data_IF_472970435255
#
_entry.id   IF_472970435255
#
_cell.length_a   1.000
_cell.length_b   1.000
_cell.length_c   1.000
_cell.angle_alpha   90.00
_cell.angle_beta   90.00
_cell.angle_gamma   90.00
#
_symmetry.space_group_name_H-M   'P 1'
#
loop_
_entity.id
_entity.type
_entity.pdbx_description
1 polymer ?
#
# COMPACT_ATOMS: atom_id res chain seq x y z
N UNK A 1 19.42 -15.71 2.31
CA UNK A 1 18.40 -16.07 1.95
C UNK A 1 17.39 -15.57 1.86
N UNK A 2 16.46 -14.94 1.41
CA UNK A 2 15.24 -14.46 1.18
C UNK A 2 14.23 -14.70 1.74
N UNK A 3 13.66 -13.42 2.52
CA UNK A 3 12.04 -14.62 3.31
C UNK A 3 11.11 -14.79 2.40
N UNK A 4 10.84 -15.94 2.64
CA UNK A 4 9.54 -16.45 1.55
C UNK A 4 8.04 -16.29 2.11
N UNK A 5 7.38 -15.25 1.74
CA UNK A 5 6.09 -14.68 1.68
C UNK A 5 4.94 -15.12 0.73
N UNK A 6 3.58 -15.87 1.59
CA UNK A 6 3.00 -16.00 0.63
C UNK A 6 1.47 -14.71 0.89
N UNK A 7 1.09 -14.40 -0.31
CA UNK A 7 -0.06 -13.58 -0.30
C UNK A 7 -1.38 -14.30 -0.87
N UNK A 8 -2.03 -14.01 0.13
CA UNK A 8 -3.36 -14.68 0.08
C UNK A 8 -4.76 -14.20 0.49
N UNK A 9 -6.09 -13.35 -0.45
CA UNK A 9 -6.15 -13.96 -1.95
C UNK A 9 -5.24 -12.71 -2.86
N UNK A 10 -4.28 -13.59 -3.70
CA UNK A 10 -3.17 -12.39 -4.94
C UNK A 10 -4.20 -11.71 -5.34
N UNK A 11 -5.22 -12.79 -6.32
CA UNK A 11 -5.78 -11.78 -7.18
C UNK A 11 -6.68 -10.49 -6.59
N UNK A 12 -6.97 -10.51 -5.26
CA UNK A 12 -7.80 -8.94 -5.07
C UNK A 12 -6.59 -7.67 -5.40
N UNK A 13 -7.10 -6.70 -5.71
CA UNK A 13 -6.51 -5.32 -5.49
C UNK A 13 -5.93 -4.93 -4.49
N UNK A 14 -6.08 -6.05 -2.80
CA UNK A 14 -5.06 -5.49 -2.33
C UNK A 14 -3.55 -6.24 -2.39
N UNK A 15 -3.86 -7.54 -2.78
CA UNK A 15 -3.01 -8.44 -3.15
C UNK A 15 -2.19 -8.22 -4.72
N UNK A 16 -2.64 -7.51 -5.76
CA UNK A 16 -1.71 -6.96 -6.41
C UNK A 16 -1.03 -5.87 -6.13
N UNK A 17 -0.97 -5.14 -5.23
CA UNK A 17 -0.69 -3.81 -4.62
C UNK A 17 0.83 -4.69 -4.20
N UNK A 18 0.38 -5.39 -2.96
CA UNK A 18 1.27 -5.67 -2.65
C UNK A 18 2.60 -6.60 -3.34
N UNK A 19 2.32 -7.18 -4.39
CA UNK A 19 3.00 -7.71 -5.33
C UNK A 19 3.98 -6.73 -6.21
N UNK A 20 3.04 -5.06 -6.96
CA UNK A 20 3.53 -4.55 -7.39
C UNK A 20 5.02 -3.48 -6.10
N UNK A 21 4.66 -3.97 -5.05
CA UNK A 21 5.87 -3.24 -3.58
C UNK A 21 6.67 -4.36 -3.35
N UNK A 22 6.35 -5.50 -3.87
CA UNK A 22 7.91 -6.49 -2.98
C UNK A 22 8.27 -7.40 -4.39
N UNK A 23 7.81 -7.15 -5.66
CA UNK A 23 8.46 -8.49 -6.87
C UNK A 23 9.50 -7.95 -6.84
N UNK A 24 10.64 -6.73 -7.15
CA UNK A 24 11.88 -6.18 -7.40
C UNK A 24 12.57 -5.77 -5.87
N UNK A 25 11.87 -6.84 -4.66
CA UNK A 25 12.97 -6.50 -3.97
C UNK A 25 14.34 -7.74 -3.77
N UNK A 26 15.27 -7.25 -3.13
CA UNK A 26 16.60 -8.24 -2.92
C UNK A 26 16.34 -9.16 -1.77
N UNK A 27 15.58 -8.50 -0.69
CA UNK A 27 14.90 -9.23 0.68
C UNK A 27 13.94 -10.59 0.61
N UNK A 28 12.65 -10.24 -0.23
CA UNK A 28 11.79 -11.27 0.27
C UNK A 28 11.69 -12.04 -1.58
N UNK A 29 10.82 -13.22 -1.43
CA UNK A 29 10.78 -14.09 -2.41
C UNK A 29 9.42 -14.56 -2.47
N UNK A 30 8.45 -13.80 -3.13
CA UNK A 30 6.95 -13.83 -3.02
C UNK A 30 6.27 -14.53 -4.22
N UNK A 31 5.07 -15.08 -3.07
CA UNK A 31 4.28 -16.37 -3.68
C UNK A 31 2.77 -15.19 -3.50
N UNK A 32 2.01 -16.10 -4.56
CA UNK A 32 0.76 -15.63 -5.07
C UNK A 32 -0.33 -16.89 -4.58
N UNK A 33 -0.98 -17.18 -3.63
CA UNK A 33 -1.85 -18.16 -3.36
C UNK A 33 -3.28 -17.49 -3.43
N UNK A 34 -4.04 -18.17 -4.65
CA UNK A 34 -5.81 -18.32 -5.01
C UNK A 34 -6.56 -19.60 -5.35
N UNK A 35 -7.62 -18.74 -4.39
CA UNK A 35 -8.88 -19.93 -4.76
C UNK A 35 -9.19 -20.40 -6.29
N UNK A 36 -9.03 -18.67 -6.48
CA UNK A 36 -9.56 -18.70 -8.26
C UNK A 36 -8.59 -18.88 -9.61
N UNK A 37 -8.19 -19.11 -10.48
CA UNK A 37 -7.37 -19.09 -11.34
C UNK A 37 -7.94 -17.50 -12.24
N UNK A 38 -6.88 -16.73 -11.22
CA UNK A 38 -7.49 -14.82 -11.36
C UNK A 38 -6.17 -14.23 -11.87
N UNK A 39 -6.40 -12.98 -12.06
CA UNK A 39 -5.09 -12.10 -12.77
C UNK A 39 -4.00 -12.45 -11.80
N UNK A 40 -3.81 -12.99 -10.94
CA UNK A 40 -2.89 -13.25 -10.20
C UNK A 40 -1.31 -13.95 -10.51
N UNK A 41 -2.37 -15.19 -11.51
CA UNK A 41 -1.39 -16.03 -12.42
C UNK A 41 -0.22 -15.18 -13.51
N UNK A 42 -0.94 -13.79 -13.68
CA UNK A 42 0.25 -13.33 -14.87
C UNK A 42 0.86 -12.42 -14.36
N UNK A 43 0.96 -12.31 -13.46
CA UNK A 43 1.33 -11.06 -12.07
C UNK A 43 2.87 -11.76 -10.98
N UNK A 44 1.99 -12.71 -10.17
CA UNK A 44 2.91 -13.44 -9.47
C UNK A 44 4.08 -14.70 -10.26
N UNK A 45 4.98 -13.84 -9.85
CA UNK A 45 6.11 -15.44 -10.54
C UNK A 45 5.84 -16.87 -10.01
N UNK A 46 5.96 -17.15 -8.75
CA UNK A 46 5.50 -18.03 -8.01
C UNK A 46 3.90 -17.62 -7.76
N UNK A 47 3.61 -18.66 -7.97
CA UNK A 47 1.64 -19.23 -7.99
C UNK A 47 1.47 -20.24 -7.44
N UNK A 48 0.62 -20.26 -7.11
CA UNK A 48 -0.23 -21.51 -6.73
C UNK A 48 -1.98 -20.90 -6.44
N UNK A 49 -2.62 -21.93 -7.24
CA UNK A 49 -3.87 -21.87 -7.81
C UNK A 49 -5.24 -22.60 -7.35
N UNK A 50 -6.19 -22.73 -7.10
CA UNK A 50 -7.11 -23.95 -6.75
C UNK A 50 -7.07 -24.22 -5.17
N UNK A 51 -6.59 -23.09 -4.41
CA UNK A 51 -7.06 -23.21 -3.27
C UNK A 51 -8.44 -23.46 -2.52
N UNK A 52 -9.26 -23.94 -1.53
CA UNK A 52 -10.18 -23.70 -1.24
C UNK A 52 -10.34 -22.45 -1.10
N UNK A 53 -11.42 -21.93 -0.94
CA UNK A 53 -11.78 -20.84 -0.59
C UNK A 53 -12.06 -20.96 1.45
N UNK A 54 -11.56 -19.57 2.06
CA UNK A 54 -11.21 -19.66 3.15
C UNK A 54 -12.47 -19.85 4.05
N UNK A 55 -13.52 -20.10 3.81
CA UNK A 55 -14.68 -20.62 4.59
C UNK A 55 -14.83 -22.26 4.24
N UNK A 56 -14.36 -23.11 3.56
CA UNK A 56 -14.33 -24.25 3.24
C UNK A 56 -13.52 -25.04 4.27
N UNK A 57 -14.13 -26.17 4.67
CA UNK A 57 -14.29 -27.16 6.20
C UNK A 57 -12.19 -27.65 5.54
N UNK A 58 -11.77 -28.00 4.27
CA UNK A 58 -10.44 -28.33 3.93
C UNK A 58 -9.62 -27.02 3.71
N UNK A 59 -9.77 -25.80 3.73
CA UNK A 59 -9.37 -24.87 3.32
C UNK A 59 -7.74 -24.58 4.24
N UNK A 60 -7.51 -25.57 5.73
CA UNK A 60 -6.86 -25.05 6.38
C UNK A 60 -5.86 -26.48 6.18
N UNK A 61 -6.47 -27.54 5.48
CA UNK A 61 -5.44 -28.63 5.38
C UNK A 61 -4.95 -28.42 4.45
N UNK A 62 -4.98 -27.94 2.95
CA UNK A 62 -4.32 -27.42 1.42
C UNK A 62 -3.59 -26.71 1.77
N UNK A 63 -4.46 -25.08 2.67
CA UNK A 63 -3.27 -24.04 2.52
C UNK A 63 -2.00 -24.61 3.58
N UNK A 64 -2.13 -25.45 4.43
CA UNK A 64 -0.80 -25.75 5.58
C UNK A 64 0.39 -26.66 4.44
N UNK A 65 -0.51 -26.94 3.47
CA UNK A 65 0.47 -28.44 2.52
C UNK A 65 1.33 -27.57 1.65
N UNK A 66 0.23 -26.49 0.93
CA UNK A 66 1.09 -25.67 0.35
C UNK A 66 2.13 -24.63 0.50
N UNK A 67 1.90 -24.05 2.23
CA UNK A 67 2.96 -23.34 2.72
C UNK A 67 4.07 -24.68 3.00
N UNK A 68 4.25 -25.30 3.36
CA UNK A 68 5.45 -26.48 3.52
C UNK A 68 6.03 -26.90 2.38
N UNK A 69 5.05 -27.05 1.53
CA UNK A 69 5.61 -27.27 0.33
C UNK A 69 6.78 -26.24 -0.33
N UNK A 70 6.33 -25.22 -0.44
CA UNK A 70 6.55 -23.67 -1.18
C UNK A 70 7.66 -23.18 0.19
N UNK A 71 7.91 -23.63 1.48
CA UNK A 71 8.25 -23.18 2.68
C UNK A 71 8.32 -21.87 2.95
N UNK A 72 7.20 -21.30 2.97
CA UNK A 72 6.47 -20.24 3.17
C UNK A 72 6.63 -20.21 4.50
N UNK A 73 7.30 -18.94 4.93
CA UNK A 73 7.82 -18.13 6.20
C UNK A 73 6.54 -17.53 7.00
N UNK A 74 6.21 -16.55 6.11
CA UNK A 74 5.08 -15.91 6.32
C UNK A 74 3.79 -15.30 5.46
N UNK A 75 2.90 -15.28 5.74
CA UNK A 75 1.74 -15.10 5.03
C UNK A 75 0.88 -13.69 5.17
N UNK A 76 1.07 -13.08 3.86
CA UNK A 76 0.25 -11.49 4.09
C UNK A 76 -1.33 -11.94 3.45
N UNK A 77 -2.35 -11.18 4.49
CA UNK A 77 -3.48 -11.65 4.13
C UNK A 77 -3.91 -10.11 3.05
N UNK A 78 -4.62 -10.43 2.26
CA UNK A 78 -4.79 -9.10 1.06
C UNK A 78 -6.47 -9.12 1.16
N UNK A 79 -7.42 -9.46 2.02
CA UNK A 79 -8.67 -9.49 2.10
C UNK A 79 -9.14 -8.95 3.64
N UNK A 80 -9.85 -8.07 3.74
CA UNK A 80 -10.70 -8.23 5.14
C UNK A 80 -11.47 -9.47 5.83
N UNK A 81 -12.18 -10.41 5.28
CA UNK A 81 -12.48 -11.33 5.53
C UNK A 81 -11.39 -12.70 6.14
N UNK A 82 -10.50 -12.60 5.00
CA UNK A 82 -9.65 -13.35 4.82
C UNK A 82 -8.36 -13.03 6.01
N UNK A 83 -8.69 -12.21 6.50
CA UNK A 83 -7.58 -11.32 7.74
C UNK A 83 -8.13 -12.13 8.31
N UNK A 84 -9.01 -11.57 8.87
CA UNK A 84 -10.03 -11.58 10.28
C UNK A 84 -10.08 -13.59 10.03
N UNK A 85 -10.61 -13.97 9.16
CA UNK A 85 -10.12 -15.72 9.30
C UNK A 85 -8.54 -16.46 9.96
N UNK A 86 -7.49 -15.92 9.04
CA UNK A 86 -6.25 -16.17 9.23
C UNK A 86 -5.67 -15.88 10.86
N UNK A 87 -6.64 -14.23 11.40
CA UNK A 87 -6.17 -14.01 12.27
C UNK A 87 -6.53 -14.83 13.54
N UNK A 88 -7.78 -15.22 13.36
CA UNK A 88 -8.62 -15.93 14.16
C UNK A 88 -8.41 -17.54 14.19
N UNK A 89 -7.22 -18.41 13.19
CA UNK A 89 -6.94 -19.52 13.18
C UNK A 89 -5.64 -19.60 12.93
N UNK A 90 -4.40 -18.57 13.90
CA UNK A 90 -3.28 -18.77 13.49
C UNK A 90 -2.43 -19.45 14.16
N UNK A 91 -3.21 -20.24 15.31
CA UNK A 91 -2.21 -21.70 16.07
C UNK A 91 -2.80 -23.01 15.17
N UNK A 92 -3.27 -22.61 14.16
CA UNK A 92 -3.67 -23.61 12.83
C UNK A 92 -3.21 -23.38 11.75
N UNK A 93 -2.03 -22.45 11.66
CA UNK A 93 -1.30 -22.32 10.15
C UNK A 93 -0.08 -22.58 10.56
N UNK A 94 0.45 -23.14 9.56
CA UNK A 94 1.99 -23.31 9.58
C UNK A 94 2.82 -22.00 8.72
N UNK A 95 2.37 -21.18 9.39
CA UNK A 95 3.47 -19.58 8.88
C UNK A 95 2.53 -18.71 9.70
N UNK A 96 3.65 -17.56 10.03
CA UNK A 96 3.41 -16.26 10.75
C UNK A 96 2.60 -15.52 9.82
N UNK A 97 1.39 -15.05 10.41
CA UNK A 97 0.66 -14.10 9.93
C UNK A 97 1.16 -12.32 10.05
N UNK A 98 1.21 -11.87 8.91
CA UNK A 98 1.74 -10.45 8.64
C UNK A 98 -0.09 -9.61 9.22
N UNK A 99 -0.44 -9.54 10.34
CA UNK A 99 -1.47 -8.79 10.92
C UNK A 99 -1.45 -7.92 11.98
N UNK A 100 -2.33 -7.66 12.64
CA UNK A 100 -2.38 -6.79 14.16
C UNK A 100 -3.41 -7.96 14.87
N UNK A 101 -3.32 -7.72 16.29
CA UNK A 101 -3.51 -8.36 17.30
C UNK A 101 -5.43 -8.25 16.93
N UNK A 102 -5.70 -9.79 17.36
CA UNK A 102 -6.94 -9.88 17.16
C UNK A 102 -8.06 -9.54 17.36
N UNK A 103 -7.93 -8.40 18.91
CA UNK A 103 -8.89 -7.71 18.85
C UNK A 103 -9.04 -6.69 18.21
N UNK A 104 -8.01 -5.96 17.59
CA UNK A 104 -8.27 -4.81 16.56
C UNK A 104 -9.09 -5.42 15.15
N UNK A 105 -8.48 -6.31 14.74
CA UNK A 105 -8.65 -7.22 13.44
C UNK A 105 -10.77 -6.91 13.69
N UNK A 106 -11.03 -7.72 14.42
CA UNK A 106 -12.52 -8.37 15.01
C UNK A 106 -12.98 -6.52 15.58
N UNK A 107 -12.42 -5.47 16.04
CA UNK A 107 -13.12 -4.27 15.85
C UNK A 107 -13.37 -3.19 15.08
N UNK A 108 -12.50 -3.71 14.00
CA UNK A 108 -11.91 -2.92 12.25
C UNK A 108 -12.88 -3.78 11.94
N UNK A 109 -13.49 -4.74 11.78
CA UNK A 109 -14.13 -5.84 10.61
C UNK A 109 -15.78 -5.32 10.76
N UNK A 110 -15.99 -5.41 12.35
CA UNK A 110 -17.42 -4.47 12.70
C UNK A 110 -17.66 -2.86 12.70
N UNK A 111 -18.40 -2.66 11.79
CA UNK A 111 -18.63 -1.22 12.10
C UNK A 111 -19.16 -0.16 13.09
N UNK A 112 -20.52 -1.59 13.78
CA UNK A 112 -20.68 -1.31 14.89
C UNK A 112 -19.70 -1.30 15.94
N UNK A 113 -19.25 -2.05 16.10
CA UNK A 113 -18.24 -2.62 17.02
C UNK A 113 -17.29 -0.96 17.31
N UNK A 114 -17.08 -0.43 15.99
CA UNK A 114 -15.77 0.45 15.90
C UNK A 114 -16.42 1.76 16.22
N UNK A 115 -17.94 1.56 16.21
CA UNK A 115 -18.19 3.01 16.54
C UNK A 115 -18.91 3.07 17.73
N UNK A 116 -19.37 1.66 18.14
CA UNK A 116 -19.16 1.89 20.05
C UNK A 116 -18.33 1.63 20.56
N UNK A 117 -16.92 1.39 20.02
CA UNK A 117 -15.80 1.85 20.68
C UNK A 117 -15.39 2.97 20.99
N UNK A 118 -15.83 3.66 19.54
CA UNK A 118 -15.45 5.50 19.48
C UNK A 118 -16.41 6.41 20.08
N UNK A 119 -17.75 6.10 20.53
CA UNK A 119 -18.76 6.37 20.29
C UNK A 119 -18.82 8.13 21.23
N UNK A 120 -18.04 7.92 22.14
CA UNK A 120 -17.75 9.36 22.80
C UNK A 120 -16.77 10.55 21.93
N UNK A 121 -16.34 10.21 21.14
CA UNK A 121 -15.13 10.94 20.09
C UNK A 121 -16.53 11.88 19.27
N UNK A 122 -15.69 12.88 19.19
CA UNK A 122 -16.09 13.93 18.00
C UNK A 122 -16.31 13.74 16.56
N UNK A 123 -15.25 12.64 16.51
CA UNK A 123 -15.14 12.26 14.97
C UNK A 123 -16.17 10.45 14.57
N UNK A 124 -16.60 10.44 15.70
CA UNK A 124 -17.99 9.13 15.62
C UNK A 124 -19.11 9.99 15.13
N UNK A 125 -19.39 9.02 13.79
CA UNK A 125 -20.79 9.75 13.01
C UNK A 125 -21.47 9.37 14.11
N UNK A 126 -22.79 10.14 14.51
CA UNK A 126 -24.51 9.80 15.11
C UNK A 126 -24.93 8.66 14.26
N UNK A 127 -24.46 7.69 15.25
CA UNK A 127 -25.48 6.42 14.37
C UNK A 127 -26.32 5.93 15.42
N UNK A 128 -27.49 5.06 15.35
CA UNK A 128 -28.47 4.70 15.92
C UNK A 128 -28.68 3.52 16.15
N UNK A 129 -28.86 3.13 17.43
CA UNK A 129 -29.30 2.10 17.98
C UNK A 129 -30.36 2.05 17.94
N UNK A 130 -31.23 2.48 18.28
CA UNK A 130 -32.75 2.02 17.69
C UNK A 130 -33.45 2.54 16.81
N UNK A 131 -34.36 1.85 15.83
CA UNK A 131 -34.75 3.15 14.72
C UNK A 131 -36.14 3.89 15.52
N UNK A 132 -36.35 4.14 16.11
CA UNK A 132 -37.27 5.11 16.94
C UNK A 132 -36.25 6.32 17.01
N UNK A 133 -35.06 6.31 17.68
CA UNK A 133 -34.47 8.05 17.55
C UNK A 133 -33.86 8.36 16.18
N UNK A 134 -34.47 7.82 14.62
CA UNK A 134 -33.67 7.98 13.58
C UNK A 134 -35.41 9.54 13.59
N UNK A 135 -35.19 10.69 13.95
CA UNK A 135 -35.76 11.73 13.62
C UNK A 135 -36.08 12.49 12.32
N UNK A 136 -34.67 12.63 11.63
CA UNK A 136 -34.43 13.28 10.69
C UNK A 136 -34.01 12.07 9.25
N UNK A 137 -34.40 13.33 8.37
CA UNK A 137 -33.94 12.20 7.26
C UNK A 137 -33.04 13.12 6.15
N UNK A 138 -32.50 12.35 5.21
CA UNK A 138 -31.81 11.23 4.90
C UNK A 138 -31.11 11.00 6.02
N UNK A 139 -30.95 9.49 6.27
CA UNK A 139 -30.04 9.10 6.98
C UNK A 139 -28.83 7.76 5.94
N UNK A 140 -28.28 7.64 6.61
CA UNK A 140 -27.28 6.14 6.01
C UNK A 140 -27.14 5.09 6.45
N UNK A 141 -27.24 3.94 6.02
CA UNK A 141 -27.24 2.39 5.87
C UNK A 141 -26.55 1.84 5.50
N UNK A 142 -25.86 1.06 6.35
CA UNK A 142 -24.46 0.04 5.52
C UNK A 142 -24.23 -1.00 6.33
N UNK A 143 -23.75 -2.12 5.67
CA UNK A 143 -23.65 -3.81 6.44
C UNK A 143 -22.32 -3.11 7.15
N UNK A 144 -23.06 -4.09 8.77
CA UNK A 144 -21.90 -3.70 9.63
C UNK A 144 -20.52 -4.50 9.37
N UNK A 145 -20.61 -5.69 8.53
CA UNK A 145 -19.24 -6.31 7.65
C UNK A 145 -19.45 -6.25 6.39
N UNK A 146 -18.60 -5.37 5.65
CA UNK A 146 -18.78 -5.02 4.64
C UNK A 146 -17.31 -4.94 3.78
N UNK A 147 -17.56 -4.57 2.18
CA UNK A 147 -16.32 -4.01 1.54
C UNK A 147 -16.49 -3.20 0.89
N UNK A 148 -16.18 -2.14 0.01
CA UNK A 148 -16.18 -1.50 -1.51
C UNK A 148 -17.68 -0.82 -1.69
N UNK A 149 -18.31 -0.05 -0.19
CA UNK A 149 -19.52 0.31 -0.66
C UNK A 149 -20.43 -0.69 -1.43
N UNK A 150 -20.27 -1.62 -0.86
CA UNK A 150 -21.69 -2.98 -1.10
C UNK A 150 -22.88 -2.70 -0.01
N UNK A 151 -23.86 -2.74 -0.76
CA UNK A 151 -24.86 -2.53 0.33
C UNK A 151 -25.09 -1.28 0.79
N UNK A 152 -24.37 0.01 0.74
CA UNK A 152 -24.53 1.20 1.35
C UNK A 152 -25.71 2.30 0.69
N UNK A 153 -26.46 2.71 1.08
CA UNK A 153 -27.37 2.68 0.67
C UNK A 153 -28.19 4.39 1.40
N UNK A 154 -28.58 5.02 0.18
CA UNK A 154 -29.39 6.51 1.61
C UNK A 154 -30.30 6.22 1.48
N UNK A 155 -30.85 6.65 2.95
CA UNK A 155 -32.34 6.39 3.32
C UNK A 155 -33.04 7.61 3.29
N UNK A 156 -34.00 7.77 2.71
CA UNK A 156 -34.92 9.25 2.45
C UNK A 156 -36.17 9.33 3.32
N UNK A 157 -36.51 8.59 3.81
CA UNK A 157 -38.19 8.17 4.80
C UNK A 157 -37.86 6.81 5.67
N UNK A 158 -39.09 6.73 6.06
CA UNK A 158 -39.58 5.47 6.77
C UNK A 158 -39.83 4.29 6.40
N UNK A 159 -40.50 4.64 5.16
CA UNK A 159 -40.88 3.89 4.46
C UNK A 159 -39.91 2.60 3.86
N UNK A 160 -38.51 3.55 3.22
CA UNK A 160 -37.45 2.74 2.86
C UNK A 160 -36.67 2.48 3.72
N UNK A 161 -36.75 2.94 5.08
CA UNK A 161 -36.08 2.51 6.30
C UNK A 161 -36.94 0.99 6.64
N UNK A 162 -38.13 0.88 6.79
CA UNK A 162 -38.91 -0.16 7.07
C UNK A 162 -38.67 -1.46 6.01
N UNK A 163 -38.26 -1.26 4.50
CA UNK A 163 -38.00 -2.21 4.08
C UNK A 163 -36.57 -2.56 4.20
N UNK A 164 -35.53 -1.97 4.15
CA UNK A 164 -34.11 -2.48 4.54
C UNK A 164 -34.43 -3.36 6.17
N UNK A 165 -35.00 -2.85 7.20
CA UNK A 165 -35.50 -3.65 7.90
C UNK A 165 -35.52 -5.07 8.34
N UNK A 166 -36.31 -5.81 6.78
CA UNK A 166 -36.72 -6.63 6.46
C UNK A 166 -35.80 -8.04 6.16
N UNK A 167 -34.29 -6.81 5.86
CA UNK A 167 -33.47 -7.81 5.34
C UNK A 167 -32.84 -8.81 6.10
N UNK A 168 -32.27 -9.96 6.26
CA UNK A 168 -31.44 -10.45 7.01
C UNK A 168 -29.77 -10.17 6.94
N UNK A 169 -29.23 -9.28 6.27
CA UNK A 169 -27.91 -8.89 6.72
C UNK A 169 -28.44 -7.50 7.90
N UNK A 170 -27.55 -7.37 8.58
CA UNK A 170 -27.21 -6.84 9.97
C UNK A 170 -26.49 -5.09 9.11
N UNK A 171 -27.34 -4.07 9.40
CA UNK A 171 -27.18 -2.71 8.66
C UNK A 171 -26.75 -2.20 10.45
N UNK A 172 -25.89 -1.08 10.27
CA UNK A 172 -25.52 -0.05 10.47
C UNK A 172 -26.13 0.87 10.16
N UNK A 173 -26.89 1.71 11.21
CA UNK A 173 -27.60 3.01 10.18
C UNK A 173 -27.01 4.61 11.39
N UNK A 174 -26.59 5.32 10.53
CA UNK A 174 -25.52 6.72 10.72
C UNK A 174 -26.43 8.16 10.58
N UNK A 175 -26.20 9.52 10.80
CA UNK A 175 -26.48 10.15 9.96
C UNK A 175 -25.97 10.23 8.48
N UNK A 176 -26.38 10.96 7.70
CA UNK A 176 -25.83 11.22 6.36
C UNK A 176 -24.72 12.27 6.17
N UNK A 177 -23.85 11.94 5.69
CA UNK A 177 -22.58 12.77 5.76
C UNK A 177 -22.30 13.48 3.85
N UNK A 178 -22.26 14.39 3.62
CA UNK A 178 -22.44 15.16 2.17
C UNK A 178 -21.18 15.40 1.67
N UNK A 179 -20.20 15.61 2.89
CA UNK A 179 -19.07 16.35 2.14
C UNK A 179 -17.99 15.26 2.03
N UNK A 180 -16.94 15.91 1.24
CA UNK A 180 -15.77 15.17 0.76
C UNK A 180 -15.40 13.83 1.38
N UNK A 181 -14.53 13.06 0.81
CA UNK A 181 -14.39 11.96 1.67
C UNK A 181 -12.71 11.65 1.39
N UNK A 182 -12.28 11.00 2.11
CA UNK A 182 -11.12 11.20 2.25
C UNK A 182 -10.12 9.59 3.23
N UNK A 183 -8.92 9.26 2.59
CA UNK A 183 -8.51 8.13 3.47
C UNK A 183 -7.13 8.86 3.96
N UNK A 184 -7.23 7.79 5.26
CA UNK A 184 -5.33 8.39 5.57
C UNK A 184 -4.58 6.90 5.90
N UNK A 185 -3.79 7.15 5.19
CA UNK A 185 -3.06 5.89 5.18
C UNK A 185 -1.56 6.08 6.64
N UNK A 186 -1.73 5.17 7.67
CA UNK A 186 -0.95 5.44 8.34
C UNK A 186 -0.51 3.90 8.35
N UNK A 187 1.03 4.28 9.65
CA UNK A 187 1.91 2.97 10.06
C UNK A 187 2.03 3.03 11.37
N UNK A 188 1.77 2.27 12.21
CA UNK A 188 1.97 2.09 13.26
C UNK A 188 3.36 0.83 13.49
N UNK A 189 4.63 0.89 14.14
CA UNK A 189 5.45 -0.11 14.23
C UNK A 189 5.27 -0.80 15.51
N UNK A 190 6.19 -1.69 15.68
CA UNK A 190 5.89 -3.17 16.89
C UNK A 190 6.43 -2.48 18.30
N UNK A 191 6.72 -1.12 18.09
CA UNK A 191 6.57 -0.85 19.53
C UNK A 191 5.49 -0.10 19.85
N UNK A 192 4.17 0.00 18.72
CA UNK A 192 3.32 1.00 19.16
C UNK A 192 2.86 2.27 18.60
N UNK A 193 4.22 2.89 17.59
CA UNK A 193 4.27 4.22 17.69
C UNK A 193 3.73 4.24 16.11
N UNK A 194 2.71 5.31 16.01
CA UNK A 194 2.31 5.85 14.88
C UNK A 194 3.39 6.98 13.91
N UNK A 195 3.88 5.92 12.87
CA UNK A 195 5.31 6.84 12.41
C UNK A 195 4.99 7.32 10.82
N UNK A 196 3.91 6.85 10.93
CA UNK A 196 3.22 7.32 8.98
C UNK A 196 1.62 7.85 9.49
N UNK A 197 1.72 9.12 8.74
CA UNK A 197 -0.67 9.41 8.72
C UNK A 197 -0.05 10.54 7.96
N UNK A 198 -0.73 9.68 6.57
CA UNK A 198 -0.61 10.54 5.35
C UNK A 198 -2.31 10.69 4.84
N UNK A 199 -2.81 12.01 4.78
CA UNK A 199 -4.14 11.69 3.99
C UNK A 199 -4.20 11.88 2.60
N UNK A 200 -5.24 11.24 1.68
CA UNK A 200 -5.16 11.75 0.26
C UNK A 200 -6.88 11.56 0.08
N UNK A 201 -6.90 12.60 -1.06
CA UNK A 201 -8.62 12.80 -1.00
C UNK A 201 -8.98 11.60 -1.90
N UNK A 202 -10.67 11.43 -2.10
CA UNK A 202 -10.65 10.31 -3.67
C UNK A 202 -12.09 11.14 -4.42
N UNK A 203 -11.20 11.94 -4.99
CA UNK A 203 -11.35 12.79 -6.47
C UNK A 203 -12.72 12.07 -6.95
N UNK A 204 -12.11 10.71 -7.61
CA UNK A 204 -13.15 10.10 -8.01
C UNK A 204 -13.27 8.42 -7.54
N UNK A 205 -14.34 8.14 -7.41
CA UNK A 205 -15.03 6.72 -6.60
C UNK A 205 -15.43 6.20 -7.70
N UNK A 206 -14.92 4.79 -7.81
CA UNK A 206 -15.57 3.87 -8.75
C UNK A 206 -16.10 2.14 -8.05
N UNK A 207 -17.01 1.73 -7.03
CA UNK A 207 -17.34 0.65 -6.85
C UNK A 207 -16.68 0.53 -4.96
N UNK A 208 -16.67 1.76 -4.48
CA UNK A 208 -16.41 2.21 -3.49
C UNK A 208 -14.43 2.07 -3.46
N UNK A 209 -13.77 2.06 -4.58
CA UNK A 209 -12.80 2.01 -4.52
C UNK A 209 -12.03 3.31 -5.01
N UNK A 210 -11.47 4.47 -4.26
CA UNK A 210 -10.85 5.43 -5.38
C UNK A 210 -9.80 4.64 -6.39
N UNK A 211 -10.45 5.58 -7.50
CA UNK A 211 -9.40 5.24 -9.26
C UNK A 211 -9.06 6.87 -9.36
N UNK A 212 -9.34 8.05 -8.52
CA UNK A 212 -8.39 8.94 -8.65
C UNK A 212 -8.26 9.86 -7.20
N UNK A 213 -7.04 9.56 -6.86
CA UNK A 213 -6.15 10.34 -5.48
C UNK A 213 -5.11 11.10 -5.75
N UNK A 214 -4.77 12.43 -5.06
CA UNK A 214 -4.06 13.11 -4.78
C UNK A 214 -3.32 12.93 -3.32
N UNK A 215 -2.25 13.02 -3.15
CA UNK A 215 -1.88 13.16 -1.26
C UNK A 215 -2.18 14.86 -1.11
N UNK A 216 -2.78 14.69 -0.26
CA UNK A 216 -2.98 16.44 0.55
C UNK A 216 -1.95 16.49 1.63
N UNK A 217 -2.03 17.95 2.53
CA UNK A 217 -1.58 18.30 3.45
C UNK A 217 -2.87 17.77 4.49
N UNK A 218 -1.59 16.67 5.99
CA UNK A 218 -2.62 16.24 7.05
C UNK A 218 -2.43 17.22 7.89
N UNK A 219 -3.77 17.82 8.20
CA UNK A 219 -4.21 18.86 9.37
C UNK A 219 -3.70 17.97 11.08
N UNK A 220 -3.84 18.81 11.45
CA UNK A 220 -3.62 18.71 13.49
C UNK A 220 -5.19 17.58 13.42
N UNK A 221 -6.51 17.98 13.03
CA UNK A 221 -7.48 17.24 13.46
C UNK A 221 -6.85 15.85 13.34
N UNK A 222 -7.12 15.53 11.69
CA UNK A 222 -6.73 14.17 11.21
C UNK A 222 -5.57 13.34 11.87
N UNK A 223 -4.41 14.04 12.55
CA UNK A 223 -3.34 13.81 13.20
C UNK A 223 -4.03 13.39 14.11
N UNK A 224 -4.34 14.16 15.18
CA UNK A 224 -5.04 13.78 16.28
C UNK A 224 -6.20 12.66 16.22
N UNK A 225 -7.11 12.57 15.63
CA UNK A 225 -8.05 11.29 14.97
C UNK A 225 -7.21 10.00 15.12
N UNK A 226 -6.02 10.42 14.21
CA UNK A 226 -5.06 8.87 13.95
C UNK A 226 -4.63 8.64 15.61
N UNK A 227 -4.01 9.24 16.20
CA UNK A 227 -3.41 9.20 17.51
C UNK A 227 -4.11 8.51 18.38
N UNK A 228 -5.78 9.17 18.29
CA UNK A 228 -7.09 8.58 19.55
C UNK A 228 -6.82 7.38 19.02
N UNK A 229 -7.44 6.76 17.46
CA UNK A 229 -7.68 5.10 16.85
C UNK A 229 -6.68 4.34 17.48
N UNK A 230 -5.15 5.00 16.99
CA UNK A 230 -3.92 3.84 17.43
C UNK A 230 -3.35 3.48 19.05
N UNK A 231 -4.07 4.80 19.86
CA UNK A 231 -4.06 4.73 21.32
C UNK A 231 -4.88 3.95 21.72
N UNK A 232 -6.35 3.84 21.02
CA UNK A 232 -7.38 2.54 21.52
C UNK A 232 -7.24 1.07 21.04
N UNK A 233 -6.59 1.33 20.04
CA UNK A 233 -6.02 0.00 18.83
C UNK A 233 -4.81 -0.29 18.73
N UNK A 234 -4.13 -2.09 18.92
CA UNK A 234 -2.79 -2.09 18.81
C UNK A 234 -2.62 -2.39 17.71
N UNK A 235 -2.06 -1.38 16.77
CA UNK A 235 -1.74 -1.72 15.34
C UNK A 235 -0.07 -2.30 14.95
N UNK A 236 0.05 -2.68 14.05
CA UNK A 236 1.16 -3.28 14.03
C UNK A 236 1.56 -3.41 12.30
N UNK A 237 2.05 -2.45 11.86
CA UNK A 237 2.81 -2.30 10.44
C UNK A 237 0.98 -1.03 9.66
N UNK A 238 1.29 -1.54 8.59
CA UNK A 238 0.52 -0.52 7.53
C UNK A 238 -1.42 -0.73 7.94
N UNK A 239 -2.36 0.40 8.31
CA UNK A 239 -3.35 0.57 7.99
C UNK A 239 -3.99 1.57 7.50
N UNK A 240 -5.14 2.30 7.50
CA UNK A 240 -5.74 3.42 7.18
C UNK A 240 -7.07 3.34 7.91
N UNK A 241 -7.44 4.24 7.95
CA UNK A 241 -9.17 4.90 8.58
C UNK A 241 -9.75 5.77 7.09
N UNK A 242 -11.41 6.13 6.88
CA UNK A 242 -11.23 6.70 6.05
C UNK A 242 -12.30 8.04 6.93
N UNK A 243 -11.92 9.21 6.40
CA UNK A 243 -12.75 10.15 6.86
C UNK A 243 -13.85 10.64 6.36
N UNK A 244 -15.38 11.38 6.29
CA UNK A 244 -16.27 11.89 5.09
C UNK A 244 -16.63 12.96 6.58
N UNK A 245 -16.25 14.29 5.51
CA UNK A 245 -17.14 15.84 6.11
C UNK A 245 -18.67 15.71 6.15
N UNK A 246 -19.11 15.93 7.57
CA UNK A 246 -20.66 16.66 7.79
C UNK A 246 -20.82 17.50 7.27
N UNK A 247 -21.98 17.99 7.25
CA UNK A 247 -22.94 18.99 7.09
C UNK A 247 -22.06 20.47 7.66
N UNK A 248 -21.24 20.34 8.65
CA UNK A 248 -20.49 21.47 8.99
C UNK A 248 -18.90 21.53 9.08
N UNK A 249 -18.69 21.00 8.21
CA UNK A 249 -17.30 20.67 7.32
C UNK A 249 -16.45 19.22 8.51
N UNK A 250 -16.88 19.25 9.16
CA UNK A 250 -16.28 18.14 10.56
C UNK A 250 -16.24 16.90 10.18
N UNK A 251 -14.83 16.36 10.13
CA UNK A 251 -14.13 14.86 9.73
C UNK A 251 -15.17 13.66 10.66
N UNK A 252 -15.88 12.86 10.02
CA UNK A 252 -16.61 11.90 10.63
C UNK A 252 -16.04 10.10 9.93
N UNK A 253 -15.95 9.46 11.33
CA UNK A 253 -15.28 8.21 10.89
C UNK A 253 -16.04 7.35 9.78
N UNK A 254 -15.58 6.58 8.61
CA UNK A 254 -16.52 5.83 7.99
C UNK A 254 -16.27 4.07 8.45
N UNK A 255 -14.81 4.01 8.45
CA UNK A 255 -14.23 2.85 8.56
C UNK A 255 -13.02 3.02 9.13
N UNK A 256 -12.04 1.90 9.63
CA UNK A 256 -10.93 1.50 9.86
C UNK A 256 -10.87 0.26 9.66
N UNK A 257 -9.18 -0.18 8.94
CA UNK A 257 -8.74 -1.50 8.27
C UNK A 257 -7.33 -1.41 8.68
N UNK A 258 -7.05 -2.39 9.43
CA UNK A 258 -5.92 -3.18 10.01
C UNK A 258 -4.85 -4.15 8.68
N UNK A 259 -4.87 -3.35 7.39
CA UNK A 259 -3.93 -3.72 6.02
C UNK A 259 -3.86 -2.91 5.19
N UNK A 260 -3.13 -3.66 4.40
CA UNK A 260 -3.10 -2.50 3.12
C UNK A 260 -3.91 -2.05 2.22
N UNK A 261 -4.09 -0.96 1.79
CA UNK A 261 -5.58 -0.22 0.67
C UNK A 261 -4.94 -0.34 -0.52
N UNK A 262 -5.49 -0.56 -1.23
CA UNK A 262 -5.10 -0.61 -2.57
C UNK A 262 -4.27 0.51 -3.53
N UNK A 263 -5.00 1.71 -3.09
CA UNK A 263 -4.12 2.70 -3.65
C UNK A 263 -3.24 3.14 -2.51
N UNK A 264 -2.36 2.61 -1.94
CA UNK A 264 -1.39 2.72 -1.53
C UNK A 264 -0.09 2.92 -2.22
N UNK A 265 0.01 2.55 -3.37
CA UNK A 265 0.68 2.54 -4.50
C UNK A 265 1.29 4.04 -4.27
N UNK A 266 -0.19 4.81 -4.27
CA UNK A 266 0.20 6.51 -4.35
C UNK A 266 1.42 6.89 -3.01
N UNK A 267 1.29 6.30 -1.72
CA UNK A 267 1.97 6.87 -0.62
C UNK A 267 3.55 5.83 -1.07
N UNK A 268 3.82 4.50 -1.47
CA UNK A 268 4.80 3.79 -2.45
C UNK A 268 5.87 4.85 -3.22
N UNK A 269 4.89 5.25 -4.30
CA UNK A 269 5.69 6.80 -5.29
C UNK A 269 6.14 7.76 -4.50
N UNK A 270 6.15 7.73 -3.01
CA UNK A 270 6.55 9.10 -2.27
C UNK A 270 7.84 8.52 -1.49
N UNK A 271 8.25 7.50 -1.93
CA UNK A 271 9.11 6.31 -0.71
C UNK A 271 8.73 5.44 0.23
N UNK A 272 7.08 5.77 0.47
CA UNK A 272 6.45 5.11 1.46
C UNK A 272 6.29 3.57 1.12
N UNK A 273 6.95 2.50 1.22
CA UNK A 273 6.74 1.02 1.07
C UNK A 273 5.95 0.33 1.83
N UNK A 274 4.75 0.60 2.18
CA UNK A 274 3.75 0.16 3.46
C UNK A 274 4.13 -1.46 3.57
N UNK A 275 4.12 -2.09 2.08
CA UNK A 275 4.00 -3.58 2.27
C UNK A 275 5.19 -3.97 3.12
N UNK A 276 6.47 -3.68 1.92
CA UNK A 276 7.56 -3.95 3.02
C UNK A 276 8.41 -3.37 4.01
N UNK A 277 7.46 -1.82 4.92
CA UNK A 277 7.81 -1.66 6.13
C UNK A 277 6.88 -2.60 6.92
N UNK A 278 5.65 -3.08 6.47
CA UNK A 278 5.12 -3.85 7.64
C UNK A 278 5.68 -5.40 7.66
N UNK A 279 5.79 -5.75 6.48
CA UNK A 279 7.01 -7.19 6.83
C UNK A 279 8.34 -7.19 7.66
N UNK A 280 9.36 -5.78 7.21
CA UNK A 280 10.48 -5.74 8.12
C UNK A 280 10.04 -5.56 9.80
N UNK A 281 8.87 -4.71 10.11
CA UNK A 281 8.33 -4.36 11.42
C UNK A 281 7.66 -5.54 11.48
N UNK A 282 6.93 -6.45 11.32
CA UNK A 282 6.77 -7.80 12.00
C UNK A 282 8.32 -8.93 11.92
N UNK A 283 8.72 -8.97 11.49
CA UNK A 283 10.29 -9.36 12.03
C UNK A 283 11.18 -8.28 12.76
N UNK A 284 10.73 -7.24 13.25
CA UNK A 284 11.00 -6.64 14.31
C UNK A 284 12.40 -5.92 14.10
N UNK A 285 12.71 -5.72 12.51
CA UNK A 285 13.75 -4.93 12.26
C UNK A 285 13.47 -3.41 11.61
N UNK A 286 14.91 -2.80 13.14
CA UNK A 286 14.10 -1.32 12.70
C UNK A 286 14.38 -0.87 11.49
N UNK A 287 13.07 0.03 11.09
CA UNK A 287 13.17 1.35 9.80
C UNK A 287 13.05 2.23 9.78
N UNK A 288 13.46 2.56 9.22
CA UNK A 288 13.65 4.48 8.84
C UNK A 288 12.39 4.87 7.45
N UNK A 289 11.83 5.58 7.47
CA UNK A 289 11.22 6.29 6.42
C UNK A 289 11.72 7.52 5.75
N UNK A 290 11.57 6.89 4.40
CA UNK A 290 12.19 8.64 3.52
C UNK A 290 11.27 8.95 2.64
N UNK A 291 10.32 9.75 2.56
CA UNK A 291 9.75 10.97 2.02
C UNK A 291 9.78 11.54 1.05
N UNK A 292 9.93 11.17 0.19
CA UNK A 292 9.55 12.71 -1.05
C UNK A 292 9.00 13.41 -0.87
N UNK A 293 9.34 15.09 -1.26
CA UNK A 293 8.55 16.04 -1.35
C UNK A 293 7.99 16.67 -2.58
N UNK A 294 7.23 16.21 -3.35
CA UNK A 294 6.58 16.56 -4.18
C UNK A 294 4.80 16.29 -4.37
N UNK A 295 4.23 16.82 -5.75
CA UNK A 295 2.86 16.50 -5.54
C UNK A 295 2.57 15.20 -6.60
N UNK A 296 1.94 14.48 -6.30
CA UNK A 296 1.07 13.21 -7.04
C UNK A 296 0.34 12.99 -7.20
N UNK A 297 -0.52 13.00 -8.25
CA UNK A 297 -1.85 12.08 -8.84
C UNK A 297 -1.63 10.83 -9.22
N UNK A 298 -2.85 9.78 -9.06
CA UNK A 298 -2.96 8.62 -9.44
C UNK A 298 -4.25 8.85 -10.15
N UNK A 299 -4.30 8.40 -11.10
CA UNK A 299 -5.84 7.79 -11.87
C UNK A 299 -6.00 5.63 -12.39
N UNK A 300 -6.40 5.70 -12.20
CA UNK A 300 -7.02 4.09 -12.22
C UNK A 300 -8.29 3.90 -13.22
N UNK A 301 -7.67 3.11 -14.48
CA UNK A 301 -8.91 2.09 -14.96
C UNK A 301 -8.52 0.53 -14.41
N UNK A 302 -7.84 -0.01 -14.95
CA UNK A 302 -7.24 -1.28 -14.51
C UNK A 302 -6.14 -1.50 -13.65
N UNK A 303 -5.20 -0.79 -14.69
CA UNK A 303 -3.85 -0.19 -14.04
C UNK A 303 -3.99 1.06 -13.48
N UNK A 304 -2.83 1.14 -12.23
CA UNK A 304 -2.42 2.55 -12.12
C UNK A 304 -1.33 3.20 -13.25
N UNK A 305 -1.82 4.60 -13.18
CA UNK A 305 -1.03 5.55 -13.85
C UNK A 305 -0.57 6.57 -13.02
N UNK A 306 0.14 7.04 -12.82
CA UNK A 306 0.88 8.58 -12.09
C UNK A 306 1.15 9.89 -12.71
N UNK A 307 0.78 10.72 -12.11
CA UNK A 307 1.47 12.42 -12.65
C UNK A 307 2.51 12.74 -11.60
N UNK A 308 3.57 13.29 -11.54
CA UNK A 308 4.06 14.01 -11.06
C UNK A 308 4.97 15.58 -11.21
N UNK A 309 4.95 16.06 -10.43
CA UNK A 309 4.48 17.83 -10.89
C UNK A 309 5.85 18.14 -9.66
N UNK A 310 7.01 17.82 -10.03
CA UNK A 310 8.58 18.60 -10.11
C UNK A 310 9.15 18.28 -11.37
N UNK A 311 10.37 18.76 -11.54
CA UNK A 311 11.19 18.88 -12.97
C UNK A 311 12.57 18.28 -11.94
N UNK A 312 12.93 17.88 -13.16
CA UNK A 312 14.63 17.02 -13.60
C UNK A 312 14.90 16.98 -14.53
N UNK A 313 16.19 17.43 -14.78
CA UNK A 313 17.87 17.08 -15.85
C UNK A 313 18.63 16.30 -16.11
N UNK A 314 18.63 15.55 -14.98
CA UNK A 314 19.49 14.19 -14.37
C UNK A 314 18.79 12.88 -13.74
N UNK A 315 19.38 11.65 -14.36
CA UNK A 315 18.63 10.97 -13.96
C UNK A 315 20.12 10.19 -13.23
N UNK A 316 20.36 9.62 -12.15
CA UNK A 316 21.24 9.12 -11.37
C UNK A 316 20.77 7.49 -11.05
N UNK A 317 21.43 6.70 -11.74
CA UNK A 317 20.95 5.15 -11.49
C UNK A 317 21.94 4.38 -11.23
N UNK A 318 21.37 3.30 -10.43
CA UNK A 318 22.53 2.15 -9.66
C UNK A 318 22.27 1.02 -10.69
N UNK A 319 23.29 0.12 -10.78
CA UNK A 319 23.47 -0.65 -11.68
C UNK A 319 23.12 -2.03 -11.10
N UNK A 320 23.47 -2.79 -9.83
CA UNK A 320 23.12 -3.58 -9.18
C UNK A 320 21.92 -3.64 -8.33
N UNK A 321 20.96 -4.57 -8.62
CA UNK A 321 19.74 -4.78 -7.70
C UNK A 321 19.10 -3.88 -8.18
N UNK A 322 19.31 -3.18 -9.28
CA UNK A 322 18.37 -2.02 -9.68
C UNK A 322 18.03 -2.06 -10.96
N UNK A 323 19.27 -1.48 -11.75
CA UNK A 323 19.53 -1.53 -13.74
C UNK A 323 19.48 -3.72 -13.66
N UNK A 324 20.02 -3.97 -12.80
CA UNK A 324 20.27 -5.26 -13.23
C UNK A 324 19.76 -6.17 -12.28
N UNK A 325 18.65 -7.47 -11.85
CA UNK A 325 18.28 -7.83 -10.72
C UNK A 325 18.12 -9.25 -11.52
N UNK A 326 18.97 -10.23 -10.78
CA UNK A 326 18.88 -11.19 -10.67
C UNK A 326 19.26 -12.15 -11.92
N UNK A 327 20.04 -11.53 -12.16
CA UNK A 327 20.87 -11.25 -13.08
C UNK A 327 19.99 -11.35 -14.79
N UNK A 328 18.86 -9.89 -14.88
CA UNK A 328 18.25 -9.67 -15.82
C UNK A 328 18.45 -8.55 -15.87
N UNK A 329 18.15 -7.61 -17.24
CA UNK A 329 17.76 -6.24 -17.19
C UNK A 329 16.41 -5.62 -16.99
N UNK A 330 16.03 -4.85 -15.85
CA UNK A 330 14.87 -4.30 -15.18
C UNK A 330 14.25 -3.35 -16.36
N UNK A 331 13.57 -3.92 -17.23
CA UNK A 331 13.16 -3.85 -18.41
C UNK A 331 11.74 -2.56 -17.67
N UNK A 332 11.49 -2.38 -16.95
CA UNK A 332 10.73 -1.28 -16.49
C UNK A 332 11.43 0.32 -16.48
N UNK A 333 13.07 0.25 -15.49
CA UNK A 333 13.44 0.88 -15.13
C UNK A 333 14.67 1.44 -17.34
N UNK A 334 14.50 0.40 -17.84
CA UNK A 334 15.34 0.92 -18.81
C UNK A 334 13.92 1.38 -19.74
N UNK A 335 12.68 1.36 -19.66
CA UNK A 335 12.07 1.72 -20.48
C UNK A 335 11.53 3.61 -19.96
N UNK A 336 11.86 3.45 -18.63
CA UNK A 336 11.94 4.82 -17.72
C UNK A 336 13.53 5.39 -18.46
N UNK A 337 14.59 4.93 -18.30
CA UNK A 337 15.89 5.56 -19.20
C UNK A 337 15.35 6.23 -20.85
N UNK A 338 15.19 5.30 -21.69
CA UNK A 338 15.19 5.42 -22.55
C UNK A 338 13.86 6.70 -23.05
N UNK A 339 12.83 6.55 -22.39
CA UNK A 339 11.74 8.19 -22.27
C UNK A 339 13.01 9.16 -21.65
N UNK A 340 13.64 8.81 -21.18
CA UNK A 340 14.43 10.40 -20.13
C UNK A 340 15.48 10.58 -21.54
N UNK A 341 15.95 9.90 -22.39
CA UNK A 341 16.99 9.88 -23.11
C UNK A 341 16.22 10.71 -24.56
N UNK A 342 14.76 10.54 -24.76
CA UNK A 342 14.17 10.99 -25.75
C UNK A 342 13.62 12.60 -25.35
N UNK A 343 13.43 12.52 -24.18
CA UNK A 343 13.55 14.38 -23.50
C UNK A 343 14.48 15.04 -23.13
N UNK A 344 16.01 14.70 -23.61
CA UNK A 344 16.93 15.23 -23.49
C UNK A 344 17.08 15.37 -22.19
N UNK A 345 16.94 14.34 -20.83
CA UNK A 345 17.35 14.34 -19.71
C UNK A 345 18.81 13.37 -19.17
N UNK A 346 19.53 13.77 -19.06
CA UNK A 346 20.94 13.30 -19.13
C UNK A 346 20.92 12.13 -18.26
N UNK A 347 21.50 11.09 -18.64
CA UNK A 347 21.52 10.13 -17.47
C UNK A 347 22.86 9.37 -16.87
N UNK A 348 23.03 9.13 -15.47
CA UNK A 348 24.45 8.88 -14.89
C UNK A 348 24.32 7.75 -14.31
N UNK A 349 25.03 6.62 -15.27
CA UNK A 349 25.45 5.31 -14.13
C UNK A 349 26.04 5.72 -12.78
N UNK A 350 25.77 5.43 -12.07
CA UNK A 350 26.55 5.38 -10.31
C UNK A 350 26.44 4.00 -9.59
N UNK A 351 27.64 3.20 -9.68
CA UNK A 351 27.34 2.01 -8.85
C UNK A 351 28.64 1.83 -8.36
N UNK A 352 28.50 1.56 -6.94
CA UNK A 352 29.78 0.09 -6.03
C UNK A 352 30.67 -0.93 -6.65
N UNK A 353 29.97 -1.37 -8.14
CA UNK A 353 29.78 -2.11 -8.76
C UNK A 353 31.21 -3.18 -8.59
N UNK A 354 31.75 -4.11 -8.39
CA UNK A 354 33.14 -4.84 -7.94
C UNK A 354 34.09 -5.46 -9.30
N UNK A 355 33.09 -6.05 -10.37
CA UNK A 355 33.61 -6.12 -11.18
C UNK A 355 33.55 -5.03 -12.45
N UNK A 356 33.87 -5.22 -13.46
CA UNK A 356 34.38 -4.07 -14.62
C UNK A 356 32.75 -4.00 -15.44
N UNK A 357 32.68 -2.87 -14.96
CA UNK A 357 31.29 -2.71 -15.34
C UNK A 357 31.14 -2.30 -16.95
N UNK A 358 32.02 -2.20 -17.68
CA UNK A 358 31.65 -2.02 -19.10
C UNK A 358 31.45 -3.57 -19.43
N UNK A 359 32.18 -4.40 -19.46
CA UNK A 359 31.92 -6.18 -19.09
C UNK A 359 30.58 -6.58 -19.06
N UNK A 360 30.22 -6.14 -17.63
CA UNK A 360 28.88 -6.03 -17.19
C UNK A 360 27.11 -5.73 -18.44
N UNK A 361 27.84 -4.46 -18.82
CA UNK A 361 26.72 -3.81 -19.45
C UNK A 361 27.01 -4.87 -20.79
N UNK A 362 28.21 -5.08 -21.34
CA UNK A 362 27.88 -5.66 -22.72
C UNK A 362 27.57 -6.71 -22.59
N UNK A 363 27.62 -7.85 -21.68
CA UNK A 363 26.97 -9.32 -21.29
C UNK A 363 25.83 -8.61 -21.16
N UNK A 364 25.34 -8.35 -20.42
CA UNK A 364 23.69 -7.50 -20.64
C UNK A 364 23.16 -7.19 -21.70
N UNK A 365 23.59 -6.78 -22.53
CA UNK A 365 23.01 -6.21 -24.04
C UNK A 365 22.75 -4.60 -24.01
N UNK A 366 23.35 -4.16 -22.53
CA UNK A 366 23.00 -2.93 -22.36
C UNK A 366 24.30 -2.16 -23.42
N UNK A 367 23.93 -1.18 -24.29
CA UNK A 367 24.78 0.00 -24.64
C UNK A 367 25.33 1.11 -23.57
N UNK A 368 26.98 1.19 -23.50
CA UNK A 368 27.52 2.46 -22.48
C UNK A 368 27.22 3.97 -23.01
N UNK A 369 27.04 3.81 -24.39
CA UNK A 369 26.39 5.23 -24.67
C UNK A 369 25.37 5.43 -24.80
N UNK A 370 24.54 4.69 -24.06
CA UNK A 370 23.27 5.33 -23.04
C UNK A 370 23.63 6.10 -21.73
N UNK A 371 24.53 6.27 -21.13
CA UNK A 371 25.01 6.63 -20.50
C UNK A 371 26.12 8.38 -20.47
N UNK A 372 25.40 9.40 -19.93
CA UNK A 372 26.59 10.38 -20.55
C UNK A 372 27.51 10.46 -19.54
N UNK A 373 27.08 9.69 -18.55
CA UNK A 373 28.76 9.13 -17.42
C UNK A 373 28.53 8.04 -16.53
N UNK A 374 29.54 7.15 -16.26
CA UNK A 374 29.67 6.48 -15.48
C UNK A 374 30.67 6.58 -14.09
N UNK A 375 29.61 6.73 -13.20
CA UNK A 375 30.96 6.78 -12.01
C UNK A 375 30.68 5.46 -11.17
N UNK A 376 32.40 5.08 -11.43
CA UNK A 376 32.85 3.87 -10.02
C UNK A 376 32.77 4.33 -8.83
N UNK A 377 32.42 4.17 -7.68
CA UNK A 377 32.26 4.52 -6.24
C UNK A 377 32.97 3.29 -5.69
N UNK A 378 34.12 3.85 -4.63
CA UNK A 378 34.43 2.79 -3.82
C UNK A 378 33.00 2.39 -3.03
N UNK A 379 33.41 1.08 -2.31
CA UNK A 379 32.58 0.27 -1.02
C UNK A 379 32.14 1.16 0.19
N UNK A 380 33.57 2.30 0.46
CA UNK A 380 33.75 2.72 1.91
C UNK A 380 33.07 4.06 1.63
N UNK A 381 32.66 4.38 -0.18
CA UNK A 381 32.60 6.37 -0.30
C UNK A 381 30.71 6.21 -0.03
N UNK A 382 30.78 7.52 0.02
CA UNK A 382 28.77 8.07 -0.04
C UNK A 382 28.49 8.49 -1.44
N UNK A 383 27.75 7.55 -1.77
CA UNK A 383 26.84 8.19 -3.35
C UNK A 383 27.03 9.80 -2.96
N UNK A 384 26.06 10.24 -2.20
CA UNK A 384 25.40 11.32 -1.90
C UNK A 384 26.92 12.55 -2.31
N UNK A 385 28.00 12.05 -2.06
CA UNK A 385 29.42 12.92 -2.30
C UNK A 385 29.22 13.00 -3.83
N UNK A 386 29.49 12.05 -4.34
CA UNK A 386 29.09 11.91 -5.75
C UNK A 386 28.26 13.09 -6.71
N UNK A 387 27.15 13.07 -6.40
CA UNK A 387 25.95 13.36 -6.62
C UNK A 387 25.80 14.59 -6.62
N UNK A 388 26.73 16.15 -8.00
CA UNK A 388 26.45 17.07 -7.92
C UNK A 388 25.57 18.02 -8.74
N UNK A 389 24.69 17.82 -9.11
CA UNK A 389 23.51 18.43 -10.01
C UNK A 389 22.34 18.13 -8.99
N UNK A 390 22.00 19.29 -8.84
CA UNK A 390 20.63 19.92 -7.64
C UNK A 390 18.70 19.22 -8.30
N UNK A 391 18.92 19.51 -9.78
CA UNK A 391 17.84 19.25 -10.23
C UNK A 391 17.68 17.80 -11.06
N UNK A 392 17.86 16.95 -10.07
CA UNK A 392 18.48 15.43 -10.21
C UNK A 392 17.31 14.85 -9.39
N UNK A 393 17.19 13.50 -9.73
CA UNK A 393 16.40 12.29 -9.10
C UNK A 393 17.89 11.06 -9.24
N UNK A 394 17.46 10.04 -8.12
CA UNK A 394 18.48 9.02 -7.67
C UNK A 394 17.62 7.76 -7.54
N UNK A 395 17.85 6.68 -8.76
CA UNK A 395 17.67 5.56 -8.16
C UNK A 395 18.32 4.36 -7.52
N UNK A 396 18.18 3.41 -6.97
CA UNK A 396 18.74 2.68 -6.20
C UNK A 396 17.90 1.79 -5.66
N UNK A 397 17.87 0.86 -5.26
CA UNK A 397 17.57 -0.29 -4.76
C UNK A 397 17.69 -0.50 -3.08
N UNK A 398 19.06 -0.15 -2.54
CA UNK A 398 19.50 0.32 -1.45
C UNK A 398 18.74 0.81 -0.55
N UNK A 399 18.41 1.05 0.42
CA UNK A 399 17.57 1.92 1.63
C UNK A 399 19.09 3.00 1.85
N UNK A 400 19.47 2.53 2.56
CA UNK A 400 20.75 3.11 3.05
C UNK A 400 21.36 3.90 2.13
N UNK A 401 21.58 3.74 0.94
CA UNK A 401 22.60 4.90 -0.19
C UNK A 401 21.68 5.81 -0.38
N UNK A 402 19.80 5.19 -0.51
CA UNK A 402 18.74 6.49 -0.87
C UNK A 402 18.44 7.61 0.06
N UNK A 403 18.09 6.89 1.60
CA UNK A 403 18.67 7.89 2.51
C UNK A 403 19.97 8.63 3.00
N UNK A 404 21.06 8.11 2.47
CA UNK A 404 21.89 9.06 2.49
C UNK A 404 22.01 10.42 1.80
N UNK A 405 21.69 9.97 0.27
CA UNK A 405 21.68 10.89 -0.64
C UNK A 405 20.46 11.73 -0.25
N UNK A 406 18.79 11.25 -0.01
CA UNK A 406 17.75 11.82 0.86
C UNK A 406 18.21 13.33 1.32
N UNK A 407 18.96 12.66 2.52
CA UNK A 407 19.17 13.12 3.85
C UNK A 407 20.26 14.19 3.79
N UNK A 408 21.06 14.32 2.76
CA UNK A 408 22.28 15.32 2.49
C UNK A 408 22.23 16.05 1.23
N UNK A 409 20.90 15.56 0.51
CA UNK A 409 20.95 16.82 -1.02
C UNK A 409 19.54 17.02 -1.06
N UNK A 410 18.81 16.56 0.12
CA UNK A 410 17.12 16.81 -0.36
C UNK A 410 16.57 16.60 -1.66
N UNK A 411 17.33 15.61 -2.36
CA UNK A 411 16.48 15.47 -3.75
C UNK A 411 15.60 14.20 -3.91
N UNK A 412 14.87 13.73 -4.63
CA UNK A 412 14.11 13.14 -4.58
C UNK A 412 14.58 11.49 -5.21
N UNK A 413 14.41 10.11 -4.15
CA UNK A 413 14.85 9.08 -4.48
C UNK A 413 14.10 7.95 -4.70
N UNK A 414 14.63 6.87 -5.53
CA UNK A 414 13.44 5.77 -5.99
C UNK A 414 14.07 4.46 -5.76
N UNK A 415 12.99 3.88 -5.29
CA UNK A 415 13.30 2.28 -5.02
C UNK A 415 13.12 1.83 -6.65
N UNK A 416 13.29 0.53 -7.01
CA UNK A 416 12.38 0.15 -8.01
C UNK A 416 11.38 -0.01 -8.01
N UNK A 417 10.71 -0.30 -7.04
CA UNK A 417 9.35 -0.30 -7.21
C UNK A 417 8.05 0.83 -7.77
N UNK A 418 9.00 2.15 -7.49
CA UNK A 418 8.83 3.25 -7.52
C UNK A 418 8.60 3.75 -9.20
N UNK A 419 10.10 3.18 -9.85
CA UNK A 419 9.82 3.57 -11.48
C UNK A 419 8.45 3.30 -12.09
N UNK A 420 7.50 2.71 -11.67
CA UNK A 420 6.37 2.74 -12.52
C UNK A 420 5.31 4.43 -12.35
N UNK A 421 5.78 4.75 -11.37
CA UNK A 421 5.35 6.51 -10.92
C UNK A 421 6.01 7.22 -12.60
N UNK A 422 7.58 7.10 -12.45
CA UNK A 422 7.87 8.11 -13.04
C UNK A 422 7.80 7.74 -14.71
N UNK A 423 7.12 6.99 -15.32
CA UNK A 423 6.86 6.80 -16.69
C UNK A 423 5.57 7.60 -17.37
N UNK A 424 6.17 8.37 -18.37
CA UNK A 424 4.88 9.20 -19.01
C UNK A 424 5.06 7.64 -19.91
N UNK A 425 2.83 7.65 -19.66
CA UNK A 425 2.08 6.98 -20.87
C UNK A 425 1.34 7.75 -21.70
N UNK A 426 1.59 9.00 -22.06
CA UNK A 426 1.21 9.54 -23.20
C UNK A 426 1.67 9.74 -24.62
N UNK A 427 3.29 9.52 -24.51
CA UNK A 427 4.37 9.70 -25.30
C UNK A 427 3.84 8.23 -26.58
#
# INVERSE_FOLDING_TARGET
MKTKIGVFPAGTEIGLEINRALKYSTHIELYGFSSLSDHSKYVYRNYVDNLPFYNDENFLNEFNKSIKENEIQYIFPANDDVQLFLTENYDKINAEIITTDIKTVRVCRSKITTYNLFKDTEFTPKFFEKISDVKKFPIFAKPDIGQGAKGAIIINNFNELNCLLRSEEKYVFCEYLPGEEYTIDCFTDFHGELRVCKMRNRKRIREGISVRSEILLTDNEVLKIAKIINDNLKFNGAWFFQLKKDINDKYKLLEIAPRISGTMGLSRSLGINFPLLTIFNKMRIPIKIIENKYKIEVDRALISRYSLDFDYNVVYVDLDDTLIIKNKVNKLLMMFIYQSINNNIKIILMTKHIHNILETLSRMKINKDIFDEIININMLEKKSDFLVHKKSIFIDDSFSERYDVYSNLNIPVFDSSEVECLIDWRE
#
